data_IF_799623757464
#
_entry.id   IF_799623757464
#
_cell.length_a   1.000
_cell.length_b   1.000
_cell.length_c   1.000
_cell.angle_alpha   90.00
_cell.angle_beta   90.00
_cell.angle_gamma   90.00
#
_symmetry.space_group_name_H-M   'P 1'
#
loop_
_entity.id
_entity.type
_entity.pdbx_description
1 polymer ?
#
# COMPACT_ATOMS: atom_id res chain seq x y z
N UNK A 1 -26.95 6.91 5.32
CA UNK A 1 -25.81 6.63 4.19
C UNK A 1 -24.60 6.84 5.45
N UNK A 2 -23.59 6.08 5.05
CA UNK A 2 -22.32 6.24 5.81
C UNK A 2 -21.19 6.78 4.69
N UNK A 3 -20.06 7.07 4.81
CA UNK A 3 -18.99 6.97 4.24
C UNK A 3 -17.79 6.97 4.60
N UNK A 4 -16.98 5.57 4.15
CA UNK A 4 -16.28 4.97 4.66
C UNK A 4 -14.71 6.00 5.29
N UNK A 5 -14.18 6.19 6.19
CA UNK A 5 -13.21 7.28 6.54
C UNK A 5 -14.10 8.13 7.59
N UNK A 6 -15.35 8.49 7.24
CA UNK A 6 -15.86 9.84 8.02
C UNK A 6 -15.63 10.09 9.82
N UNK A 7 -15.14 8.79 10.13
CA UNK A 7 -14.78 9.04 11.65
C UNK A 7 -13.01 8.86 11.60
N UNK A 8 -12.60 8.12 10.86
CA UNK A 8 -10.83 7.49 11.05
C UNK A 8 -9.86 8.73 10.19
N UNK A 9 -10.52 9.03 9.13
CA UNK A 9 -9.90 10.50 8.42
C UNK A 9 -9.56 8.92 7.38
N UNK A 10 -9.68 7.83 7.35
CA UNK A 10 -8.94 6.35 6.49
C UNK A 10 -10.34 5.78 5.12
N UNK A 11 -10.06 7.71 4.17
CA UNK A 11 -11.11 7.32 3.18
C UNK A 11 -10.81 6.09 1.89
N UNK A 12 -11.42 6.16 0.85
CA UNK A 12 -11.14 5.09 -0.30
C UNK A 12 -11.33 6.32 -1.29
N UNK A 13 -10.57 7.05 -1.76
CA UNK A 13 -10.69 7.45 -3.48
C UNK A 13 -11.14 6.79 -4.32
N UNK A 14 -12.10 6.30 -5.21
CA UNK A 14 -12.95 5.76 -5.95
C UNK A 14 -12.46 6.19 -7.36
N UNK A 15 -11.50 4.98 -8.15
CA UNK A 15 -10.82 5.24 -9.18
C UNK A 15 -11.51 4.25 -10.37
N UNK A 16 -12.11 3.37 -10.24
CA UNK A 16 -13.56 2.56 -10.80
C UNK A 16 -14.47 1.52 -10.04
N UNK A 17 -15.84 2.10 -11.00
CA UNK A 17 -16.58 0.68 -10.46
C UNK A 17 -17.16 -0.21 -11.36
N UNK A 18 -17.28 -1.57 -11.49
CA UNK A 18 -17.66 -2.38 -12.64
C UNK A 18 -18.64 -3.62 -12.42
N UNK A 19 -19.63 -3.81 -12.58
CA UNK A 19 -20.32 -5.29 -12.25
C UNK A 19 -19.81 -6.60 -12.74
N UNK A 20 -20.22 -7.61 -12.27
CA UNK A 20 -19.37 -8.82 -13.03
C UNK A 20 -20.86 -9.30 -14.25
N UNK A 21 -20.72 -10.29 -14.22
CA UNK A 21 -21.54 -10.83 -15.43
C UNK A 21 -22.87 -10.98 -15.50
N UNK A 22 -23.54 -10.98 -14.30
CA UNK A 22 -25.08 -10.98 -13.86
C UNK A 22 -25.46 -9.75 -13.24
N UNK A 23 -23.97 -8.93 -12.72
CA UNK A 23 -24.87 -7.56 -12.22
C UNK A 23 -25.45 -7.45 -10.95
N UNK A 24 -25.03 -8.23 -10.21
CA UNK A 24 -25.56 -8.72 -8.48
C UNK A 24 -23.92 -8.15 -7.63
N UNK A 25 -22.59 -7.97 -8.10
CA UNK A 25 -21.55 -8.02 -7.57
C UNK A 25 -21.00 -6.95 -8.23
N UNK A 26 -20.29 -5.76 -7.33
CA UNK A 26 -19.79 -4.39 -7.75
C UNK A 26 -18.20 -4.46 -7.33
N UNK A 27 -17.21 -4.59 -8.30
CA UNK A 27 -15.85 -4.26 -7.69
C UNK A 27 -15.07 -2.99 -7.82
N UNK A 28 -15.05 -2.08 -6.67
CA UNK A 28 -15.12 -1.00 -7.12
C UNK A 28 -12.82 -0.77 -6.64
N UNK A 29 -12.14 -0.42 -7.38
CA UNK A 29 -10.75 0.04 -7.28
C UNK A 29 -10.93 1.33 -6.61
N UNK A 30 -10.33 1.44 -5.86
CA UNK A 30 -9.75 3.05 -4.75
C UNK A 30 -8.71 2.84 -4.41
N UNK A 31 -8.00 4.26 -4.12
CA UNK A 31 -6.51 4.42 -3.68
C UNK A 31 -7.13 4.48 -2.44
N UNK A 32 -6.56 4.46 -1.30
CA UNK A 32 -6.46 4.57 -0.25
C UNK A 32 -6.04 6.00 0.94
N UNK A 33 -6.45 6.19 1.63
CA UNK A 33 -5.98 7.32 2.26
C UNK A 33 -5.56 6.78 3.48
N UNK A 34 -5.12 6.75 4.25
CA UNK A 34 -4.25 5.82 5.21
C UNK A 34 -4.35 4.06 5.47
N UNK A 35 -4.22 3.47 6.35
CA UNK A 35 -4.67 1.94 6.12
C UNK A 35 -5.82 2.07 6.89
N UNK A 36 -6.50 1.04 5.67
CA UNK A 36 -8.24 0.91 5.70
C UNK A 36 -8.52 0.12 7.22
N UNK A 37 -7.81 -0.60 7.55
CA UNK A 37 -8.45 -1.74 8.44
C UNK A 37 -8.31 -1.43 10.08
N UNK A 38 -8.88 -1.40 10.87
CA UNK A 38 -9.43 -0.58 11.89
C UNK A 38 -7.54 -0.79 13.17
N UNK A 39 -7.32 -2.17 12.16
CA UNK A 39 -6.10 -2.89 13.32
C UNK A 39 -4.48 -2.31 13.06
N UNK A 40 -5.17 -1.48 11.85
CA UNK A 40 -3.82 -0.44 11.80
C UNK A 40 -3.09 -1.10 10.25
N UNK A 41 -3.51 -2.51 9.84
CA UNK A 41 -3.30 -3.34 8.74
C UNK A 41 -3.81 -2.88 7.00
N UNK A 42 -2.97 -3.19 6.12
CA UNK A 42 -3.36 -2.59 5.42
C UNK A 42 -4.74 -3.13 4.31
N UNK A 43 -5.44 -4.24 4.90
CA UNK A 43 -6.63 -4.81 4.58
C UNK A 43 -7.36 -5.57 6.02
N UNK A 44 -8.54 -5.75 5.65
CA UNK A 44 -8.97 -6.92 6.60
C UNK A 44 -8.88 -7.68 6.78
N UNK A 45 -8.34 -9.02 5.66
CA UNK A 45 -7.54 -10.51 5.25
C UNK A 45 -6.48 -11.15 5.83
N UNK A 46 -6.30 -10.28 7.30
CA UNK A 46 -5.38 -10.91 7.85
C UNK A 46 -3.46 -11.12 6.87
N UNK A 47 -3.01 -11.74 6.86
CA UNK A 47 -1.14 -11.79 5.91
C UNK A 47 -1.61 -12.49 4.89
N UNK A 48 -2.99 -12.77 4.49
CA UNK A 48 -3.35 -13.04 3.21
C UNK A 48 -2.70 -12.60 1.68
N UNK A 49 -2.32 -12.50 0.72
CA UNK A 49 -2.25 -11.89 0.09
C UNK A 49 -1.68 -12.53 -1.16
N UNK A 50 -2.17 -12.05 -2.81
CA UNK A 50 -1.64 -12.68 -3.79
C UNK A 50 -0.18 -12.67 -4.32
N UNK A 51 0.96 -13.20 -4.86
CA UNK A 51 2.15 -13.62 -4.69
C UNK A 51 2.70 -12.55 -5.71
N UNK A 52 2.28 -11.74 -6.00
CA UNK A 52 3.10 -10.47 -6.52
C UNK A 52 3.01 -9.32 -5.58
N UNK A 53 2.12 -9.15 -4.87
CA UNK A 53 1.75 -8.04 -3.89
C UNK A 53 2.77 -7.48 -3.02
N UNK A 54 3.81 -9.08 -2.81
CA UNK A 54 5.18 -8.96 -2.37
C UNK A 54 6.05 -7.65 -3.47
N UNK A 55 5.73 -7.90 -4.68
CA UNK A 55 7.35 -6.62 -5.08
C UNK A 55 6.39 -5.34 -4.80
N UNK A 56 5.29 -5.48 -4.53
CA UNK A 56 4.81 -3.57 -4.17
C UNK A 56 5.41 -3.37 -3.01
N UNK A 57 4.81 -4.18 -1.71
CA UNK A 57 5.10 -4.11 -0.56
C UNK A 57 6.83 -4.06 0.00
N UNK A 58 8.29 -4.64 -1.24
CA UNK A 58 9.17 -4.80 -1.07
C UNK A 58 9.28 -3.15 -1.71
N UNK A 59 8.82 -2.78 -2.83
CA UNK A 59 9.16 -1.82 -3.49
C UNK A 59 8.35 -0.12 -2.14
N UNK A 60 7.78 -0.51 -1.77
CA UNK A 60 7.18 0.36 -0.04
C UNK A 60 8.31 0.57 0.33
N UNK A 61 9.38 -0.43 0.78
CA UNK A 61 10.11 -0.77 2.58
C UNK A 61 11.49 0.13 1.81
N UNK A 62 11.74 -0.21 0.23
CA UNK A 62 13.10 0.17 -0.67
C UNK A 62 12.57 1.80 -0.30
N UNK A 63 11.56 2.46 -0.76
CA UNK A 63 10.89 3.56 -0.41
C UNK A 63 11.18 4.60 1.09
N UNK A 64 10.52 3.31 1.78
CA UNK A 64 10.39 4.25 3.08
C UNK A 64 12.30 4.29 3.69
N UNK A 65 13.09 3.21 3.20
CA UNK A 65 14.67 3.34 3.67
C UNK A 65 15.65 3.99 3.21
N UNK A 66 14.93 5.13 2.09
CA UNK A 66 15.63 5.79 1.09
C UNK A 66 16.35 7.01 2.32
N UNK A 67 15.48 7.75 3.20
CA UNK A 67 15.75 8.54 4.08
C UNK A 67 16.51 8.16 5.28
N UNK A 68 16.56 6.54 5.39
CA UNK A 68 16.90 5.79 6.99
C UNK A 68 18.18 6.15 6.89
N UNK A 69 18.97 5.83 8.09
CA UNK A 69 20.33 6.23 8.89
C UNK A 69 20.82 4.72 7.88
N UNK A 70 22.48 5.05 7.30
CA UNK A 70 22.58 4.14 6.55
C UNK A 70 23.69 2.61 7.17
N UNK A 71 23.35 3.00 8.87
CA UNK A 71 23.76 1.80 9.93
C UNK A 71 22.43 0.80 9.32
N UNK A 72 21.40 0.95 9.15
CA UNK A 72 20.24 0.42 9.58
C UNK A 72 19.90 -0.41 8.52
N UNK A 73 20.23 -0.48 7.51
CA UNK A 73 19.69 -1.57 6.62
C UNK A 73 20.65 -1.28 5.43
N UNK A 74 20.63 -2.29 4.31
CA UNK A 74 21.59 -2.51 3.24
C UNK A 74 20.69 -1.57 2.39
N UNK A 75 19.44 -1.44 2.14
CA UNK A 75 18.87 -0.42 1.13
C UNK A 75 19.66 1.22 1.83
N UNK A 76 19.53 1.40 3.11
CA UNK A 76 19.56 2.64 3.16
C UNK A 76 20.91 2.84 3.09
N UNK A 77 22.24 2.24 3.60
CA UNK A 77 23.58 1.78 3.01
C UNK A 77 23.57 2.71 1.22
N UNK A 78 23.00 1.52 0.79
CA UNK A 78 22.92 2.01 -1.06
C UNK A 78 22.83 3.21 -1.28
N UNK A 79 21.59 3.77 -0.48
CA UNK A 79 20.89 4.73 -0.91
C UNK A 79 22.38 6.35 -0.31
N UNK A 80 22.63 5.93 0.74
CA UNK A 80 23.79 7.14 0.99
C UNK A 80 25.23 6.98 0.51
N UNK A 81 25.38 6.08 -0.44
CA UNK A 81 26.78 6.20 -1.14
C UNK A 81 26.22 6.37 -2.75
N UNK A 82 24.86 7.18 -2.91
CA UNK A 82 24.76 8.20 -4.15
C UNK A 82 24.83 6.90 -5.90
N UNK A 83 23.91 7.23 -6.34
CA UNK A 83 23.44 7.03 -7.54
C UNK A 83 24.99 6.49 -8.51
N UNK A 84 26.07 6.73 -8.06
CA UNK A 84 26.85 6.04 -9.22
C UNK A 84 27.25 4.45 -8.78
N UNK A 85 26.68 4.58 -7.35
CA UNK A 85 27.20 3.03 -6.65
C UNK A 85 25.85 1.99 -6.88
N UNK A 86 24.90 2.68 -7.18
CA UNK A 86 23.69 1.81 -7.34
C UNK A 86 23.46 1.20 -9.21
N UNK A 87 24.00 2.42 -9.78
CA UNK A 87 23.83 1.90 -11.26
C UNK A 87 24.71 0.76 -11.45
#
# INVERSE_FOLDING_TARGET
LWTKGETSGNFLNVVNIAPDCDNDTLLVLANPIGPTCHKGTSSCFGETAHQWLFLYQLEQLLAERKSADPETSYTAKLYASGTKRIA
#
